data_IF_139014070130
#
_entry.id   IF_139014070130
#
_cell.length_a   1.000
_cell.length_b   1.000
_cell.length_c   1.000
_cell.angle_alpha   90.00
_cell.angle_beta   90.00
_cell.angle_gamma   90.00
#
_symmetry.space_group_name_H-M   'P 1'
#
loop_
_entity.id
_entity.type
_entity.pdbx_description
1 polymer ?
#
# COMPACT_ATOMS: atom_id res chain seq x y z
N UNK A 1 -27.64 -20.83 -33.17
CA UNK A 1 -28.01 -19.83 -34.30
C UNK A 1 -26.51 -19.33 -34.36
N UNK A 2 -26.11 -19.73 -35.38
CA UNK A 2 -24.60 -18.82 -35.87
C UNK A 2 -25.06 -17.59 -36.30
N UNK A 3 -24.21 -16.79 -36.03
CA UNK A 3 -24.23 -15.18 -35.97
C UNK A 3 -22.84 -14.97 -37.17
N UNK A 4 -23.50 -13.96 -37.96
CA UNK A 4 -24.73 -13.66 -38.32
C UNK A 4 -25.45 -14.28 -39.03
N UNK A 5 -26.85 -14.24 -38.72
CA UNK A 5 -28.25 -14.92 -39.77
C UNK A 5 -28.36 -14.32 -41.12
N UNK A 6 -28.06 -12.75 -41.31
CA UNK A 6 -27.78 -11.98 -42.78
C UNK A 6 -27.18 -12.58 -43.72
N UNK A 7 -27.80 -12.56 -44.95
CA UNK A 7 -26.92 -12.58 -45.31
C UNK A 7 -26.92 -11.78 -46.57
N UNK A 8 -25.61 -11.27 -47.05
CA UNK A 8 -25.27 -9.99 -48.22
C UNK A 8 -26.71 -10.10 -49.34
N UNK A 9 -26.98 -8.99 -49.06
CA UNK A 9 -28.12 -8.31 -50.75
C UNK A 9 -27.48 -7.86 -51.87
N UNK A 10 -27.98 -8.44 -53.20
CA UNK A 10 -26.97 -7.29 -53.84
C UNK A 10 -27.97 -6.80 -55.03
N UNK A 11 -27.68 -5.17 -55.39
CA UNK A 11 -29.26 -4.64 -56.27
C UNK A 11 -29.48 -5.73 -57.73
N UNK A 12 -30.99 -5.75 -57.28
CA UNK A 12 -31.95 -5.95 -57.93
C UNK A 12 -32.32 -7.73 -57.35
N UNK A 13 -32.07 -8.28 -56.31
CA UNK A 13 -32.15 -8.93 -55.67
C UNK A 13 -33.56 -8.87 -54.92
N UNK A 14 -34.86 -9.60 -55.00
CA UNK A 14 -36.05 -9.59 -54.52
C UNK A 14 -36.23 -9.39 -53.05
N UNK A 15 -36.70 -8.54 -52.15
CA UNK A 15 -36.59 -8.07 -50.95
C UNK A 15 -37.52 -9.34 -50.02
N UNK A 16 -37.06 -10.10 -49.62
CA UNK A 16 -37.72 -11.60 -48.98
C UNK A 16 -37.81 -10.86 -47.45
N UNK A 17 -39.15 -11.82 -46.70
CA UNK A 17 -39.32 -11.30 -45.37
C UNK A 17 -38.52 -12.22 -44.45
N UNK A 18 -37.50 -12.92 -45.01
CA UNK A 18 -36.26 -13.69 -44.48
C UNK A 18 -35.15 -13.31 -44.23
N UNK A 19 -34.65 -12.18 -45.26
CA UNK A 19 -33.73 -10.89 -45.08
C UNK A 19 -34.07 -9.79 -43.80
N UNK A 20 -35.31 -9.10 -43.60
CA UNK A 20 -35.86 -8.42 -42.57
C UNK A 20 -35.52 -8.95 -41.30
N UNK A 21 -36.33 -10.19 -41.31
CA UNK A 21 -36.31 -11.23 -39.97
C UNK A 21 -34.77 -11.42 -39.44
N UNK A 22 -33.85 -12.06 -40.48
CA UNK A 22 -32.58 -12.47 -40.15
C UNK A 22 -31.93 -10.81 -39.71
N UNK A 23 -32.21 -9.85 -40.55
CA UNK A 23 -31.22 -8.58 -39.52
C UNK A 23 -32.41 -8.29 -38.33
N UNK A 24 -33.34 -8.34 -37.96
CA UNK A 24 -33.62 -8.11 -36.92
C UNK A 24 -33.61 -9.16 -35.82
N UNK A 25 -32.85 -10.42 -36.20
CA UNK A 25 -32.72 -11.07 -35.26
C UNK A 25 -30.80 -10.98 -35.44
N UNK A 26 -30.22 -10.47 -35.97
CA UNK A 26 -28.98 -10.00 -35.79
C UNK A 26 -29.05 -8.62 -34.89
N UNK A 27 -30.17 -8.11 -34.91
CA UNK A 27 -30.32 -6.70 -34.15
C UNK A 27 -30.75 -6.76 -32.44
N UNK A 28 -31.13 -8.06 -32.40
CA UNK A 28 -31.82 -8.55 -31.37
C UNK A 28 -30.60 -9.56 -31.03
N UNK A 29 -29.78 -10.35 -31.53
CA UNK A 29 -28.63 -11.25 -30.99
C UNK A 29 -27.78 -9.93 -29.68
N UNK A 30 -27.66 -8.91 -30.95
CA UNK A 30 -26.61 -8.23 -30.62
C UNK A 30 -26.81 -7.10 -28.93
N UNK A 31 -28.41 -6.99 -28.89
CA UNK A 31 -29.17 -6.21 -27.68
C UNK A 31 -29.51 -6.89 -26.54
N UNK A 32 -29.56 -8.60 -26.83
CA UNK A 32 -30.46 -9.08 -25.83
C UNK A 32 -29.45 -9.79 -24.83
N UNK A 33 -29.39 -9.95 -23.51
CA UNK A 33 -28.81 -10.35 -22.66
C UNK A 33 -29.62 -12.01 -22.33
N UNK A 34 -28.58 -13.01 -22.66
CA UNK A 34 -28.90 -14.89 -22.55
C UNK A 34 -27.72 -15.68 -22.97
N UNK A 35 -27.88 -16.61 -22.69
CA UNK A 35 -27.34 -17.76 -22.99
C UNK A 35 -26.60 -18.12 -23.98
N UNK A 36 -27.05 -17.39 -25.25
CA UNK A 36 -26.08 -17.60 -26.58
C UNK A 36 -26.46 -16.52 -26.95
N UNK A 37 -27.01 -15.14 -26.41
CA UNK A 37 -26.99 -13.66 -26.68
C UNK A 37 -25.80 -13.23 -26.73
N UNK A 38 -24.73 -12.55 -27.26
CA UNK A 38 -23.73 -11.47 -27.15
C UNK A 38 -24.26 -9.71 -26.75
N UNK A 39 -24.44 -9.84 -25.70
CA UNK A 39 -25.13 -8.42 -25.31
C UNK A 39 -23.76 -7.31 -25.60
N UNK A 40 -24.22 -6.31 -26.02
CA UNK A 40 -22.88 -5.20 -25.84
C UNK A 40 -22.37 -5.06 -24.60
N UNK A 41 -23.02 -5.03 -23.36
CA UNK A 41 -22.48 -5.37 -22.12
C UNK A 41 -21.65 -6.42 -22.40
N UNK A 42 -22.25 -7.59 -22.67
CA UNK A 42 -21.11 -8.95 -22.59
C UNK A 42 -20.16 -8.71 -22.82
N UNK A 43 -20.27 -7.87 -24.23
CA UNK A 43 -19.15 -8.09 -25.56
C UNK A 43 -17.78 -6.84 -24.50
N UNK A 44 -18.38 -6.12 -23.92
CA UNK A 44 -17.40 -4.95 -23.02
C UNK A 44 -16.94 -5.56 -22.10
N UNK A 45 -17.69 -6.58 -21.63
CA UNK A 45 -16.93 -7.28 -20.13
C UNK A 45 -16.17 -8.23 -20.96
N UNK A 46 -15.98 -8.92 -22.20
CA UNK A 46 -15.11 -9.74 -22.37
C UNK A 46 -13.99 -9.39 -22.94
N UNK A 47 -14.44 -7.67 -23.80
CA UNK A 47 -13.17 -7.43 -24.05
C UNK A 47 -12.20 -6.41 -23.13
N UNK A 48 -12.96 -6.93 -21.79
CA UNK A 48 -11.99 -6.06 -20.52
C UNK A 48 -11.65 -6.91 -19.22
N UNK A 49 -11.48 -8.30 -20.35
CA UNK A 49 -10.45 -9.26 -19.94
C UNK A 49 -9.01 -9.30 -20.48
N UNK A 50 -8.19 -9.66 -19.05
CA UNK A 50 -6.48 -9.24 -19.13
C UNK A 50 -6.28 -9.45 -19.55
N UNK A 51 -6.10 -8.95 -21.17
CA UNK A 51 -4.45 -9.53 -21.71
C UNK A 51 -3.34 -8.86 -21.34
N UNK A 52 -2.64 -9.90 -21.29
CA UNK A 52 -1.29 -9.50 -20.43
C UNK A 52 -0.48 -10.43 -20.91
N UNK A 53 1.07 -9.48 -22.01
CA UNK A 53 1.86 -10.01 -22.25
C UNK A 53 3.21 -10.30 -21.58
N UNK A 54 3.61 -11.30 -21.04
CA UNK A 54 4.22 -12.41 -20.83
C UNK A 54 5.90 -12.57 -21.43
N UNK A 55 6.79 -12.78 -20.59
CA UNK A 55 7.94 -13.53 -21.83
C UNK A 55 7.92 -14.93 -21.02
N UNK A 56 8.33 -15.93 -22.16
CA UNK A 56 8.51 -17.13 -21.56
C UNK A 56 9.46 -17.28 -21.53
N UNK A 57 10.84 -17.55 -20.92
CA UNK A 57 12.33 -17.69 -21.57
C UNK A 57 13.11 -16.21 -21.05
N UNK A 58 13.46 -16.64 -22.41
CA UNK A 58 14.31 -15.09 -23.34
C UNK A 58 14.22 -14.96 -24.47
N UNK A 59 13.06 -15.62 -25.35
CA UNK A 59 13.00 -15.82 -26.64
C UNK A 59 11.61 -15.43 -27.17
N UNK A 60 10.61 -16.06 -26.02
CA UNK A 60 9.30 -16.38 -26.32
C UNK A 60 8.28 -15.13 -25.59
N UNK A 61 7.20 -14.96 -26.03
CA UNK A 61 6.14 -14.39 -25.73
C UNK A 61 4.92 -15.20 -25.37
N UNK A 62 4.04 -15.00 -24.27
CA UNK A 62 3.02 -15.71 -23.63
C UNK A 62 2.04 -14.93 -23.69
N UNK A 63 1.10 -15.23 -24.11
CA UNK A 63 -0.90 -14.81 -23.31
C UNK A 63 -0.71 -15.63 -22.25
N UNK A 64 -0.88 -15.31 -20.87
CA UNK A 64 -1.16 -15.98 -19.95
C UNK A 64 -3.03 -16.27 -19.84
N UNK A 65 -3.40 -16.94 -19.70
CA UNK A 65 -4.89 -17.52 -20.12
C UNK A 65 -5.16 -18.40 -18.73
N UNK A 66 -6.07 -18.94 -18.51
CA UNK A 66 -6.66 -20.08 -18.07
C UNK A 66 -8.60 -20.08 -17.92
N UNK A 67 -8.71 -21.12 -17.77
CA UNK A 67 -10.54 -21.34 -17.59
C UNK A 67 -11.03 -20.88 -16.98
N UNK A 68 -10.53 -20.33 -15.63
CA UNK A 68 -10.96 -19.50 -15.06
C UNK A 68 -11.00 -17.87 -15.20
N UNK A 69 -9.99 -17.35 -15.41
CA UNK A 69 -9.50 -16.37 -16.43
C UNK A 69 -9.04 -16.24 -17.60
N UNK A 70 -10.11 -16.32 -18.96
CA UNK A 70 -9.62 -16.40 -20.11
C UNK A 70 -9.58 -15.03 -20.53
N UNK A 71 -8.74 -15.31 -21.89
CA UNK A 71 -8.32 -13.53 -22.69
C UNK A 71 -9.12 -14.15 -23.81
N UNK A 72 -10.02 -12.57 -23.81
CA UNK A 72 -10.93 -12.70 -25.33
C UNK A 72 -10.59 -11.55 -26.23
N UNK A 73 -10.66 -11.62 -27.64
CA UNK A 73 -10.44 -10.90 -28.27
C UNK A 73 -11.39 -10.33 -29.35
N UNK A 74 -11.25 -9.55 -29.99
CA UNK A 74 -11.95 -9.72 -31.20
C UNK A 74 -11.47 -9.27 -32.15
N UNK A 75 -11.31 -10.14 -33.14
CA UNK A 75 -10.56 -10.13 -34.51
C UNK A 75 -11.22 -10.29 -35.65
N UNK A 76 -11.18 -9.70 -36.86
CA UNK A 76 -11.78 -9.31 -37.90
C UNK A 76 -13.53 -9.38 -37.59
N UNK A 77 -13.83 -9.07 -36.64
CA UNK A 77 -15.46 -8.91 -35.77
C UNK A 77 -15.95 -9.95 -35.61
N UNK A 78 -14.79 -10.93 -35.27
CA UNK A 78 -15.19 -12.38 -34.19
C UNK A 78 -14.42 -11.94 -33.11
N UNK A 79 -15.53 -13.04 -31.94
CA UNK A 79 -14.70 -13.33 -30.98
C UNK A 79 -14.08 -14.38 -30.91
N UNK A 80 -12.73 -14.00 -30.36
CA UNK A 80 -11.98 -15.16 -30.04
C UNK A 80 -11.50 -15.45 -28.43
N UNK A 81 -11.29 -16.45 -28.28
CA UNK A 81 -10.89 -16.91 -26.49
C UNK A 81 -9.81 -17.98 -26.43
N UNK A 82 -8.88 -17.44 -25.57
CA UNK A 82 -7.99 -18.22 -24.62
C UNK A 82 -8.36 -18.93 -23.72
N UNK A 83 -8.26 -19.97 -23.08
CA UNK A 83 -8.91 -20.66 -21.74
C UNK A 83 -7.87 -21.10 -21.41
N UNK A 84 -6.68 -21.40 -22.17
CA UNK A 84 -5.41 -22.13 -21.75
C UNK A 84 -3.97 -20.41 -21.88
N UNK A 85 -2.79 -20.80 -21.23
CA UNK A 85 -1.72 -19.68 -22.31
C UNK A 85 -1.75 -20.10 -23.60
N UNK A 86 -1.68 -19.18 -24.11
CA UNK A 86 -1.16 -18.91 -25.79
C UNK A 86 0.33 -18.39 -25.61
N UNK A 87 1.03 -19.54 -26.52
CA UNK A 87 2.72 -19.39 -26.54
C UNK A 87 3.16 -18.56 -28.20
N UNK A 88 3.83 -18.01 -27.96
CA UNK A 88 4.52 -17.85 -29.30
C UNK A 88 5.48 -18.98 -29.96
N UNK A 89 5.10 -19.93 -30.76
CA UNK A 89 5.62 -20.89 -31.43
C UNK A 89 7.14 -20.69 -31.86
N UNK A 90 7.71 -22.00 -31.59
CA UNK A 90 9.22 -21.72 -31.52
C UNK A 90 10.07 -21.49 -33.16
N UNK A 91 9.06 -21.76 -33.91
CA UNK A 91 9.41 -21.65 -34.95
C UNK A 91 9.34 -20.05 -35.60
N UNK A 92 7.81 -19.07 -34.86
CA UNK A 92 8.15 -17.91 -34.98
C UNK A 92 9.47 -17.05 -34.16
N UNK A 93 9.78 -17.45 -33.18
CA UNK A 93 10.91 -16.72 -32.83
C UNK A 93 11.64 -15.93 -34.14
N UNK A 94 11.93 -14.49 -33.79
CA UNK A 94 12.50 -13.82 -34.14
C UNK A 94 14.16 -14.27 -34.35
N UNK A 95 14.49 -14.33 -35.47
CA UNK A 95 16.21 -14.68 -35.93
C UNK A 95 16.86 -13.95 -37.03
N UNK A 96 16.64 -12.54 -36.82
CA UNK A 96 17.28 -11.68 -37.38
C UNK A 96 17.64 -10.55 -36.79
N UNK A 97 18.39 -9.22 -37.29
CA UNK A 97 18.94 -8.22 -36.73
C UNK A 97 18.28 -8.27 -35.74
N UNK A 98 18.79 -6.82 -34.54
CA UNK A 98 18.24 -6.43 -33.29
C UNK A 98 17.36 -5.50 -34.43
N UNK A 99 15.96 -5.41 -33.74
CA UNK A 99 14.34 -4.64 -34.90
C UNK A 99 13.65 -4.35 -33.24
N UNK A 100 12.70 -3.68 -33.79
CA UNK A 100 11.51 -3.88 -32.75
C UNK A 100 10.62 -4.85 -33.48
N UNK A 101 9.76 -5.51 -32.92
CA UNK A 101 8.40 -6.38 -33.48
C UNK A 101 7.70 -6.42 -32.63
N UNK A 102 6.71 -6.54 -33.66
CA UNK A 102 4.88 -6.29 -33.01
C UNK A 102 4.25 -7.69 -32.98
N UNK A 103 3.74 -7.91 -31.83
CA UNK A 103 2.98 -9.42 -31.50
C UNK A 103 1.28 -9.05 -31.98
N UNK A 104 1.15 -10.21 -32.95
CA UNK A 104 -0.19 -10.39 -33.88
C UNK A 104 -0.93 -11.66 -32.72
N UNK A 105 -2.06 -11.29 -32.70
CA UNK A 105 -2.93 -12.40 -32.45
C UNK A 105 -3.76 -12.93 -33.47
N UNK A 106 -3.65 -14.19 -34.10
CA UNK A 106 -4.02 -14.64 -35.51
C UNK A 106 -5.07 -15.70 -35.50
N UNK A 107 -6.50 -15.56 -35.73
CA UNK A 107 -7.60 -15.82 -35.90
C UNK A 107 -7.47 -16.77 -37.44
N UNK A 108 -7.91 -18.01 -37.37
CA UNK A 108 -7.91 -18.92 -38.47
C UNK A 108 -9.19 -19.48 -38.64
N UNK A 109 -9.68 -19.17 -40.02
CA UNK A 109 -11.15 -18.92 -40.71
C UNK A 109 -12.01 -20.25 -39.29
N UNK A 110 -12.97 -19.75 -38.80
CA UNK A 110 -14.03 -20.79 -38.37
C UNK A 110 -13.29 -21.13 -36.98
N UNK A 111 -12.12 -20.59 -36.68
CA UNK A 111 -11.83 -20.13 -34.95
C UNK A 111 -12.53 -19.48 -34.01
N UNK A 112 -12.56 -20.14 -32.92
CA UNK A 112 -13.00 -19.49 -31.58
C UNK A 112 -11.68 -19.21 -30.61
N UNK A 113 -10.44 -19.79 -30.99
CA UNK A 113 -9.12 -19.51 -30.18
C UNK A 113 -8.64 -18.37 -31.28
N UNK A 114 -7.16 -18.68 -31.27
CA UNK A 114 -5.89 -17.60 -31.45
C UNK A 114 -5.01 -18.02 -31.19
N UNK A 115 -3.47 -17.76 -32.15
CA UNK A 115 -2.26 -18.34 -31.83
C UNK A 115 -1.74 -16.99 -31.97
N UNK A 116 -0.30 -16.84 -31.71
CA UNK A 116 0.29 -15.73 -31.86
C UNK A 116 1.58 -16.04 -32.80
N UNK A 117 1.99 -14.58 -33.84
CA UNK A 117 2.88 -14.39 -34.36
C UNK A 117 3.77 -12.99 -34.16
N UNK A 118 4.63 -12.77 -35.04
CA UNK A 118 5.47 -11.29 -34.95
C UNK A 118 6.06 -11.10 -36.31
N UNK A 119 6.18 -9.61 -36.43
CA UNK A 119 6.42 -9.30 -37.65
C UNK A 119 7.47 -7.65 -37.10
N UNK A 120 7.75 -7.47 -38.15
CA UNK A 120 8.96 -6.24 -37.67
C UNK A 120 7.77 -5.03 -38.61
N UNK A 121 6.94 -5.98 -39.63
CA UNK A 121 5.69 -4.60 -40.05
C UNK A 121 4.62 -4.40 -39.13
N UNK A 122 4.39 -2.95 -38.76
CA UNK A 122 2.69 -2.29 -37.71
C UNK A 122 2.03 -3.12 -38.27
N UNK A 123 1.86 -3.41 -39.26
CA UNK A 123 0.21 -3.72 -40.22
C UNK A 123 -0.44 -4.71 -39.90
N UNK A 124 -1.84 -4.89 -39.45
CA UNK A 124 -2.78 -5.83 -39.48
C UNK A 124 -3.02 -6.53 -40.51
N UNK A 125 -3.04 -7.81 -41.25
CA UNK A 125 -3.87 -8.67 -41.76
C UNK A 125 -5.21 -8.92 -41.41
N UNK A 126 -5.81 -9.41 -42.62
CA UNK A 126 -7.24 -9.45 -42.51
C UNK A 126 -7.90 -10.63 -40.97
N UNK A 127 -7.17 -11.25 -40.59
CA UNK A 127 -7.43 -11.97 -39.56
C UNK A 127 -6.35 -12.24 -38.71
N UNK A 128 -5.98 -10.80 -38.13
CA UNK A 128 -4.93 -10.60 -37.73
C UNK A 128 -5.47 -9.16 -36.70
N UNK A 129 -4.67 -9.10 -35.61
CA UNK A 129 -4.97 -8.36 -34.34
C UNK A 129 -3.58 -8.33 -33.48
N UNK A 130 -2.75 -6.39 -33.91
CA UNK A 130 -1.99 -6.27 -32.77
C UNK A 130 -2.38 -6.14 -31.72
N UNK A 131 -1.45 -7.11 -30.28
CA UNK A 131 -1.66 -7.15 -29.16
C UNK A 131 -0.53 -6.38 -28.30
N UNK A 132 0.89 -6.27 -28.79
CA UNK A 132 1.85 -5.66 -28.41
C UNK A 132 3.39 -5.25 -29.24
N UNK A 133 4.33 -5.13 -28.90
CA UNK A 133 5.71 -5.32 -28.88
C UNK A 133 6.54 -5.59 -28.36
N UNK A 134 7.76 -5.75 -28.38
CA UNK A 134 8.98 -5.76 -28.21
C UNK A 134 10.19 -5.38 -28.99
N UNK A 135 11.29 -5.56 -28.37
CA UNK A 135 12.57 -5.03 -28.68
C UNK A 135 13.31 -6.00 -28.58
N UNK A 136 13.94 -6.84 -30.09
CA UNK A 136 15.01 -7.80 -30.27
C UNK A 136 15.86 -7.77 -30.59
N UNK A 137 17.33 -7.81 -29.14
CA UNK A 137 18.65 -7.83 -29.49
C UNK A 137 19.56 -8.40 -30.71
N UNK A 138 18.93 -9.05 -31.47
CA UNK A 138 19.61 -10.17 -32.37
C UNK A 138 19.52 -11.32 -31.30
N UNK A 139 19.30 -11.64 -30.54
CA UNK A 139 19.56 -13.25 -30.07
C UNK A 139 18.29 -13.21 -28.63
N UNK A 140 18.20 -12.13 -28.27
CA UNK A 140 16.74 -12.06 -27.30
C UNK A 140 15.71 -11.34 -26.97
N UNK A 141 14.93 -11.84 -26.38
CA UNK A 141 13.85 -10.09 -26.00
C UNK A 141 14.86 -9.37 -24.87
N UNK A 142 14.85 -8.04 -25.30
CA UNK A 142 15.46 -6.88 -24.63
C UNK A 142 14.09 -7.00 -23.18
N UNK A 143 14.74 -6.83 -22.00
CA UNK A 143 13.84 -7.38 -20.81
C UNK A 143 12.56 -6.46 -20.61
N UNK A 144 12.69 -4.97 -20.55
CA UNK A 144 12.14 -3.95 -20.22
C UNK A 144 11.18 -3.75 -21.63
N UNK A 145 11.58 -4.13 -22.61
CA UNK A 145 10.99 -3.68 -24.01
C UNK A 145 9.37 -4.26 -24.30
N UNK A 146 9.32 -5.40 -23.76
CA UNK A 146 7.33 -6.09 -23.89
C UNK A 146 6.71 -5.09 -23.14
N UNK A 147 5.69 -4.84 -24.14
CA UNK A 147 4.88 -3.79 -24.21
C UNK A 147 3.27 -4.86 -24.89
N UNK A 148 2.60 -4.25 -24.04
CA UNK A 148 0.64 -4.82 -24.31
C UNK A 148 0.49 -3.53 -24.94
N UNK A 149 0.25 -3.34 -26.34
CA UNK A 149 -0.75 -2.17 -27.04
C UNK A 149 -2.23 -2.13 -27.38
N UNK A 150 -2.92 -3.54 -26.87
CA UNK A 150 -4.68 -3.44 -27.40
C UNK A 150 -5.00 -2.00 -26.32
N UNK A 151 -5.97 -1.38 -26.80
CA UNK A 151 -6.55 -0.34 -26.07
C UNK A 151 -6.94 -1.52 -24.47
N UNK A 152 -6.47 -0.66 -23.35
CA UNK A 152 -6.82 -1.23 -21.91
C UNK A 152 -8.42 -0.80 -21.91
N UNK A 153 -9.27 -1.45 -21.40
CA UNK A 153 -10.69 -1.21 -20.62
C UNK A 153 -10.31 -0.28 -19.91
N UNK A 154 -11.26 0.36 -19.13
CA UNK A 154 -11.27 1.41 -18.36
C UNK A 154 -11.12 1.05 -17.29
N UNK A 155 -11.32 -0.65 -16.73
CA UNK A 155 -11.43 -1.11 -15.58
C UNK A 155 -9.55 -1.33 -15.66
N UNK A 156 -9.07 -2.27 -16.77
CA UNK A 156 -7.80 -2.47 -16.88
C UNK A 156 -7.13 -0.58 -16.88
N UNK A 157 -7.42 0.37 -17.23
CA UNK A 157 -6.96 1.58 -16.81
C UNK A 157 -7.05 1.60 -15.75
N UNK A 158 -8.42 1.67 -14.80
CA UNK A 158 -8.01 1.76 -13.25
C UNK A 158 -7.50 1.34 -12.20
N UNK A 159 -7.01 -0.09 -13.15
CA UNK A 159 -6.51 -1.09 -11.99
C UNK A 159 -4.58 -0.88 -12.51
N UNK A 160 -4.09 -0.13 -13.06
CA UNK A 160 -2.85 0.40 -14.24
C UNK A 160 -2.33 2.03 -13.44
N UNK A 161 -3.74 2.93 -13.43
CA UNK A 161 -3.89 4.01 -13.08
C UNK A 161 -3.55 4.15 -11.40
N UNK A 162 -4.12 3.38 -10.38
CA UNK A 162 -4.37 3.45 -8.64
C UNK A 162 -4.03 2.46 -8.34
N UNK A 163 -2.45 2.25 -8.49
CA UNK A 163 -1.81 1.02 -7.55
C UNK A 163 -1.83 1.66 -6.17
N UNK A 164 -1.97 3.30 -5.97
CA UNK A 164 -1.90 3.93 -4.56
C UNK A 164 -3.45 3.42 -3.72
N UNK A 165 -4.47 2.73 -3.99
CA UNK A 165 -5.55 2.23 -3.62
C UNK A 165 -5.25 1.33 -2.44
N UNK A 166 -5.54 2.16 -1.35
CA UNK A 166 -5.53 1.51 -0.28
C UNK A 166 -6.43 1.87 1.25
N UNK A 167 -7.63 1.46 1.30
CA UNK A 167 -8.92 2.27 1.60
C UNK A 167 -8.64 2.11 3.31
N UNK A 168 -8.06 0.93 3.66
CA UNK A 168 -8.22 0.38 4.63
C UNK A 168 -7.16 1.28 6.31
N UNK A 169 -7.30 0.88 7.14
CA UNK A 169 -6.25 1.16 8.47
C UNK A 169 -5.89 0.31 9.34
N UNK A 170 -4.89 0.03 9.73
CA UNK A 170 -4.81 -0.56 10.93
C UNK A 170 -5.56 0.01 12.00
N UNK A 171 -5.88 -1.37 13.29
CA UNK A 171 -6.24 -0.77 14.27
C UNK A 171 -6.36 -1.93 15.27
N UNK A 172 -6.69 -1.34 16.96
CA UNK A 172 -7.04 -2.78 17.66
C UNK A 172 -8.47 -2.68 18.32
N UNK A 173 -9.28 -2.08 17.71
CA UNK A 173 -10.47 -2.07 17.97
C UNK A 173 -11.05 -2.63 16.15
N UNK A 174 -12.22 -3.71 17.02
CA UNK A 174 -12.89 -4.33 15.56
C UNK A 174 -14.01 -3.24 15.35
N UNK A 175 -14.50 -2.73 13.47
CA UNK A 175 -14.86 -2.42 13.10
C UNK A 175 -14.80 -0.33 13.54
N UNK A 176 -13.67 -0.30 14.19
CA UNK A 176 -13.36 0.83 14.37
C UNK A 176 -12.10 1.22 13.40
N UNK A 177 -12.49 2.32 12.40
CA UNK A 177 -11.00 2.22 11.94
C UNK A 177 -10.22 3.45 12.64
N UNK A 178 -10.41 4.38 13.52
CA UNK A 178 -9.70 5.44 14.11
C UNK A 178 -10.22 5.05 15.87
N UNK A 179 -9.77 5.18 16.64
CA UNK A 179 -9.89 4.77 17.72
C UNK A 179 -9.50 6.06 18.61
N UNK A 180 -10.90 6.83 19.55
CA UNK A 180 -10.64 8.06 20.11
C UNK A 180 -9.88 7.69 21.67
N UNK A 181 -10.32 6.46 21.97
CA UNK A 181 -10.34 5.89 23.32
C UNK A 181 -9.03 4.90 23.51
N UNK A 182 -8.04 4.90 24.68
CA UNK A 182 -7.07 4.24 24.48
C UNK A 182 -7.23 2.66 24.72
N UNK A 183 -6.38 1.94 23.77
CA UNK A 183 -6.29 0.73 23.86
C UNK A 183 -5.32 -0.10 24.87
N UNK A 184 -5.70 -0.55 25.66
CA UNK A 184 -4.07 -0.95 26.62
C UNK A 184 -3.64 -2.28 26.41
N UNK A 185 -4.18 -3.03 25.63
CA UNK A 185 -3.65 -4.22 25.39
C UNK A 185 -4.85 -5.07 24.52
N UNK A 186 -4.18 -5.49 22.90
CA UNK A 186 -5.03 -6.47 22.17
C UNK A 186 -4.38 -7.45 21.38
N UNK A 187 -4.23 -8.83 21.39
CA UNK A 187 -4.03 -9.45 20.84
C UNK A 187 -4.26 -9.61 19.68
N UNK A 188 -5.02 -8.94 18.55
CA UNK A 188 -5.86 -9.49 17.03
C UNK A 188 -5.45 -7.62 16.86
N UNK A 189 -4.51 -7.63 15.81
CA UNK A 189 -4.88 -6.45 14.76
C UNK A 189 -5.54 -6.90 13.87
N UNK A 190 -6.77 -5.40 13.56
CA UNK A 190 -7.56 -5.46 12.47
C UNK A 190 -6.82 -4.39 11.36
N UNK A 191 -7.36 -4.92 10.25
CA UNK A 191 -7.48 -3.97 9.36
C UNK A 191 -8.81 -3.40 8.61
N UNK A 192 -9.62 -2.77 9.36
CA UNK A 192 -10.92 -1.80 8.99
C UNK A 192 -10.80 -1.06 7.70
N UNK A 193 -11.68 -1.18 7.06
CA UNK A 193 -12.39 0.02 6.27
C UNK A 193 -12.23 1.46 6.54
N UNK A 194 -12.09 2.05 5.84
CA UNK A 194 -11.55 3.73 6.62
C UNK A 194 -12.43 4.79 5.74
N UNK A 195 -11.70 5.10 4.10
CA UNK A 195 -12.42 5.89 3.39
C UNK A 195 -12.71 4.83 2.36
N UNK A 196 -13.21 4.08 2.49
CA UNK A 196 -13.62 3.03 1.76
C UNK A 196 -13.37 1.41 2.07
N UNK A 197 -13.38 0.60 0.91
CA UNK A 197 -13.03 -1.05 1.54
C UNK A 197 -12.28 -1.66 0.38
N UNK A 198 -11.86 -0.85 -0.77
CA UNK A 198 -10.98 -1.21 -1.66
C UNK A 198 -9.17 -1.03 -1.67
N UNK A 199 -8.58 -1.90 -1.73
CA UNK A 199 -7.45 -1.84 -1.80
C UNK A 199 -6.91 -2.61 -3.50
N UNK A 200 -5.14 -2.17 -4.26
CA UNK A 200 -4.58 -2.54 -4.83
C UNK A 200 -3.55 -3.45 -4.40
N UNK A 201 -3.37 -4.95 -4.68
CA UNK A 201 -2.09 -5.83 -4.61
C UNK A 201 -1.99 -5.54 -6.23
N UNK A 202 -0.19 -6.07 -6.02
CA UNK A 202 0.72 -6.45 -6.97
C UNK A 202 0.60 -8.11 -7.14
N UNK A 203 -0.35 -8.62 -8.16
CA UNK A 203 0.24 -10.14 -8.59
C UNK A 203 1.05 -10.02 -9.84
N UNK A 204 2.28 -11.38 -9.45
CA UNK A 204 3.60 -10.98 -10.14
C UNK A 204 2.80 -12.07 -12.08
N UNK A 205 3.47 -11.22 -12.41
CA UNK A 205 3.12 -11.35 -14.22
C UNK A 205 1.82 -10.68 -14.58
N UNK A 206 1.49 -10.38 -13.95
CA UNK A 206 -0.26 -9.44 -14.29
C UNK A 206 -0.60 -8.14 -13.72
N UNK A 207 0.60 -7.60 -12.80
CA UNK A 207 0.49 -6.33 -12.48
C UNK A 207 -0.54 -5.89 -11.54
N UNK A 208 -1.14 -4.76 -11.08
CA UNK A 208 -1.85 -4.09 -9.77
C UNK A 208 -3.09 -4.83 -9.98
N UNK A 209 -3.66 -5.38 -9.01
CA UNK A 209 -5.58 -5.94 -9.16
C UNK A 209 -5.81 -5.54 -8.05
N UNK A 210 -7.02 -4.73 -8.28
CA UNK A 210 -8.38 -3.92 -7.43
C UNK A 210 -8.72 -5.04 -6.38
N UNK A 211 -9.07 -4.94 -5.55
CA UNK A 211 -9.68 -6.13 -4.16
C UNK A 211 -10.90 -5.42 -3.75
N UNK A 212 -11.81 -5.65 -3.27
CA UNK A 212 -12.90 -5.33 -1.85
C UNK A 212 -12.37 -6.50 -1.03
N UNK A 213 -12.46 -5.72 -0.16
CA UNK A 213 -12.46 -6.64 1.43
C UNK A 213 -13.52 -5.99 2.18
N UNK A 214 -13.77 -6.66 2.96
CA UNK A 214 -14.40 -6.90 4.66
C UNK A 214 -13.29 -6.31 5.81
N UNK A 215 -13.56 -6.29 6.92
CA UNK A 215 -12.67 -6.62 7.87
C UNK A 215 -12.10 -7.48 8.28
N UNK A 216 -10.05 -7.32 8.35
CA UNK A 216 -9.33 -8.61 7.97
C UNK A 216 -8.63 -8.16 9.83
N UNK A 217 -8.81 -9.23 10.15
CA UNK A 217 -8.05 -9.26 11.25
C UNK A 217 -6.37 -10.33 11.21
N UNK A 218 -5.53 -10.11 12.18
CA UNK A 218 -4.29 -10.99 12.50
C UNK A 218 -4.17 -11.29 14.01
N UNK A 219 -3.90 -12.68 14.13
CA UNK A 219 -3.49 -13.05 15.93
C UNK A 219 -2.18 -12.28 15.41
N UNK A 220 -1.31 -11.76 16.77
CA UNK A 220 -0.32 -11.96 17.19
C UNK A 220 -0.37 -12.37 18.53
N UNK A 221 -0.56 -13.20 19.23
CA UNK A 221 -0.87 -13.71 20.64
C UNK A 221 0.53 -14.58 20.69
N UNK A 222 1.52 -15.30 19.57
CA UNK A 222 2.30 -15.96 19.88
C UNK A 222 3.51 -14.98 19.72
N UNK A 223 3.64 -13.69 19.74
CA UNK A 223 4.89 -12.40 19.65
C UNK A 223 5.44 -12.57 20.93
N UNK A 224 6.50 -12.19 20.81
CA UNK A 224 7.06 -12.07 21.88
C UNK A 224 7.13 -10.73 22.41
N UNK A 225 7.39 -9.54 24.00
CA UNK A 225 7.17 -8.62 23.93
C UNK A 225 8.11 -7.52 23.01
N UNK A 226 7.84 -6.28 23.08
CA UNK A 226 9.11 -5.69 22.71
C UNK A 226 9.40 -5.92 20.96
N UNK A 227 8.48 -6.67 20.31
CA UNK A 227 9.06 -6.84 19.15
C UNK A 227 8.26 -6.37 18.41
N UNK A 228 9.22 -4.74 16.81
CA UNK A 228 8.84 -4.86 16.26
C UNK A 228 8.01 -5.61 14.69
N UNK A 229 6.78 -5.44 14.06
CA UNK A 229 5.89 -6.01 13.21
C UNK A 229 5.99 -5.47 11.88
N UNK A 230 6.37 -5.50 10.83
CA UNK A 230 6.03 -5.22 9.83
C UNK A 230 4.75 -5.96 9.44
N UNK A 231 3.46 -5.57 9.20
CA UNK A 231 2.54 -6.00 8.63
C UNK A 231 2.12 -5.59 7.18
N UNK A 232 1.58 -6.82 6.39
CA UNK A 232 1.92 -7.34 4.74
C UNK A 232 0.36 -7.43 4.82
N UNK A 233 -0.47 -7.51 3.65
CA UNK A 233 -1.73 -7.50 2.98
C UNK A 233 -1.13 -8.18 1.94
N UNK A 234 -2.03 -9.51 1.05
CA UNK A 234 -1.40 -10.43 0.19
C UNK A 234 -2.84 -11.38 -0.02
N UNK A 235 -2.67 -11.66 -1.59
CA UNK A 235 -3.84 -12.44 -2.12
C UNK A 235 -2.96 -13.98 -1.52
N UNK A 236 -4.11 -14.51 -1.10
CA UNK A 236 -4.07 -16.13 -0.69
C UNK A 236 -4.98 -16.98 -1.61
N UNK A 237 -4.63 -16.87 -2.87
CA UNK A 237 -5.24 -18.22 -3.68
C UNK A 237 -6.94 -17.28 -3.25
N UNK A 238 -6.76 -15.90 -3.68
CA UNK A 238 -8.92 -15.67 -3.85
C UNK A 238 -9.03 -15.16 -2.57
N UNK A 239 -7.86 -14.97 -1.67
CA UNK A 239 -8.51 -14.89 0.02
C UNK A 239 -7.22 -13.62 0.45
N UNK A 240 -8.25 -12.78 0.96
CA UNK A 240 -7.19 -11.65 1.15
C UNK A 240 -6.84 -11.45 2.28
N UNK A 241 -5.40 -11.83 2.93
CA UNK A 241 -4.99 -12.13 4.30
C UNK A 241 -3.82 -11.22 4.88
N UNK A 242 -3.69 -11.27 6.01
CA UNK A 242 -2.69 -10.11 7.10
C UNK A 242 -1.55 -11.15 7.22
N UNK A 243 -0.31 -11.23 7.09
CA UNK A 243 0.63 -11.70 7.61
C UNK A 243 2.02 -10.51 8.12
N UNK A 244 2.54 -10.88 8.90
CA UNK A 244 3.71 -10.41 9.76
C UNK A 244 5.10 -10.91 9.26
N UNK A 245 6.29 -9.43 9.66
CA UNK A 245 7.64 -10.25 9.65
C UNK A 245 7.98 -9.34 10.55
N UNK A 246 8.23 -10.23 11.93
CA UNK A 246 9.04 -9.55 12.85
C UNK A 246 10.66 -9.15 12.39
N UNK A 247 10.52 -7.59 13.34
CA UNK A 247 11.92 -6.94 12.78
C UNK A 247 13.65 -7.35 13.69
N UNK A 248 14.89 -7.30 13.15
CA UNK A 248 15.56 -8.06 13.35
C UNK A 248 15.85 -7.66 15.44
N UNK A 249 15.68 -6.10 15.57
CA UNK A 249 15.40 -5.40 16.87
C UNK A 249 14.90 -4.25 16.31
N UNK A 250 14.77 -3.57 17.70
CA UNK A 250 14.16 -1.94 17.64
C UNK A 250 14.17 -1.23 16.43
N UNK A 251 15.26 -1.10 15.73
CA UNK A 251 15.79 -0.26 14.74
C UNK A 251 15.62 -0.91 13.58
N UNK A 252 15.66 -2.41 13.08
CA UNK A 252 16.26 -3.06 12.37
C UNK A 252 15.44 -3.90 11.74
N UNK A 253 15.28 -3.78 10.12
CA UNK A 253 13.93 -4.79 9.84
C UNK A 253 15.00 -6.18 9.79
N UNK A 254 14.19 -7.20 9.52
CA UNK A 254 14.66 -8.68 9.66
C UNK A 254 13.92 -8.82 7.31
N UNK A 255 13.01 -8.25 7.04
CA UNK A 255 12.94 -8.18 5.57
C UNK A 255 12.61 -6.46 5.19
N UNK A 256 13.74 -6.02 4.05
CA UNK A 256 13.59 -4.91 3.26
C UNK A 256 12.38 -4.72 2.83
N UNK A 257 11.60 -3.29 3.02
CA UNK A 257 10.66 -2.95 2.44
C UNK A 257 11.00 -2.49 0.87
N UNK A 258 10.66 -2.29 -0.18
CA UNK A 258 10.97 -1.79 -1.84
C UNK A 258 9.69 -1.40 -2.21
N UNK A 259 10.02 -0.52 -4.08
CA UNK A 259 9.00 0.07 -3.91
C UNK A 259 8.73 -0.85 -5.14
N UNK A 260 7.75 -1.42 -5.77
CA UNK A 260 7.03 -1.55 -6.79
C UNK A 260 6.13 -0.47 -7.32
N UNK A 261 6.54 -0.08 -8.67
CA UNK A 261 5.53 1.39 -9.11
C UNK A 261 5.17 2.30 -7.91
N UNK A 262 5.93 2.56 -6.95
CA UNK A 262 5.98 3.45 -5.96
C UNK A 262 5.23 3.18 -4.68
N UNK A 263 4.71 1.78 -4.91
CA UNK A 263 4.17 1.68 -3.37
C UNK A 263 5.36 0.40 -2.68
N UNK A 264 5.01 0.64 -1.42
CA UNK A 264 5.59 -0.19 -0.38
C UNK A 264 5.12 -1.77 -0.75
N UNK A 265 6.30 -2.80 -0.92
CA UNK A 265 6.11 -3.99 -0.95
C UNK A 265 6.85 -4.65 -0.20
N UNK A 266 7.28 -6.16 0.40
CA UNK A 266 8.12 -6.75 0.96
C UNK A 266 9.26 -7.48 -0.45
N UNK A 267 10.54 -7.22 0.11
CA UNK A 267 11.55 -7.89 -1.23
C UNK A 267 11.70 -9.34 -0.60
N UNK A 268 11.29 -9.31 -2.25
CA UNK A 268 11.34 -10.87 -2.46
C UNK A 268 10.02 -11.46 -2.66
N UNK A 269 9.24 -10.51 -2.06
CA UNK A 269 7.73 -11.39 -2.25
C UNK A 269 7.21 -9.82 -2.93
N UNK A 270 6.89 -9.33 -4.09
CA UNK A 270 6.27 -7.73 -4.68
C UNK A 270 4.62 -8.05 -4.13
N UNK A 271 4.12 -8.88 -3.89
CA UNK A 271 2.68 -9.12 -3.88
C UNK A 271 2.22 -9.37 -2.29
N UNK A 272 3.45 -8.78 -1.23
CA UNK A 272 2.78 -8.76 0.20
C UNK A 272 2.75 -7.13 0.20
N UNK A 273 2.13 -6.40 -0.17
CA UNK A 273 1.71 -5.03 0.30
C UNK A 273 1.69 -4.68 1.50
N UNK A 274 3.10 -3.66 2.03
CA UNK A 274 2.91 -2.99 3.37
C UNK A 274 2.09 -2.05 3.56
N UNK A 275 1.74 -2.52 4.93
CA UNK A 275 0.53 -1.66 5.32
C UNK A 275 0.82 -0.88 6.72
N UNK A 276 1.81 -1.14 7.36
CA UNK A 276 2.31 -0.39 8.55
C UNK A 276 3.46 -0.82 9.50
N UNK A 277 3.59 -0.56 10.56
CA UNK A 277 4.30 -1.23 11.68
C UNK A 277 3.28 -1.35 12.99
N UNK A 278 3.58 -1.96 13.52
CA UNK A 278 3.46 -2.56 15.10
C UNK A 278 4.51 -2.97 15.82
N UNK A 279 4.08 -2.49 17.50
CA UNK A 279 5.40 -3.28 18.23
C UNK A 279 4.36 -3.71 19.97
N UNK A 280 4.58 -4.76 19.82
CA UNK A 280 3.97 -5.01 21.06
C UNK A 280 4.72 -4.51 22.42
N UNK A 281 3.82 -4.74 23.11
CA UNK A 281 3.59 -3.64 25.08
C UNK A 281 4.37 -5.00 25.65
N UNK A 282 3.57 -6.31 25.00
CA UNK A 282 4.10 -7.42 26.24
C UNK A 282 4.00 -8.53 24.98
N UNK A 283 4.30 -9.59 25.73
CA UNK A 283 3.94 -10.73 25.26
C UNK A 283 2.93 -11.18 24.37
N UNK A 284 2.88 -11.64 22.89
CA UNK A 284 1.42 -11.75 22.39
C UNK A 284 0.30 -10.28 22.42
N UNK A 285 0.33 -8.96 22.81
CA UNK A 285 -0.18 -8.09 23.15
C UNK A 285 0.20 -6.91 22.35
N UNK A 286 -0.01 -5.71 22.05
CA UNK A 286 -0.13 -4.89 21.73
C UNK A 286 -1.31 -3.81 22.12
N UNK A 287 -0.52 -2.27 22.23
CA UNK A 287 -1.28 -1.26 22.45
C UNK A 287 -1.41 0.06 21.47
N UNK A 288 -2.51 1.00 21.83
CA UNK A 288 -2.56 2.58 21.21
C UNK A 288 -3.33 3.25 22.34
N UNK A 289 -2.02 4.06 22.85
CA UNK A 289 -2.67 4.67 24.08
C UNK A 289 -1.91 6.08 24.24
N UNK A 290 -2.52 7.61 24.51
CA UNK A 290 -2.12 8.26 24.51
C UNK A 290 -0.63 8.72 24.70
N UNK A 291 -0.11 7.74 25.89
CA UNK A 291 1.35 7.80 26.39
C UNK A 291 2.42 6.53 25.57
N UNK A 292 1.59 5.89 24.35
CA UNK A 292 2.71 5.01 23.65
C UNK A 292 1.43 4.64 22.49
N UNK A 293 1.92 4.73 21.07
CA UNK A 293 1.53 4.87 19.63
C UNK A 293 1.95 3.76 19.22
N UNK A 294 1.64 2.71 19.38
CA UNK A 294 2.21 1.46 18.94
C UNK A 294 1.27 0.71 17.46
N UNK A 295 0.42 1.35 17.17
CA UNK A 295 0.33 1.26 15.58
C UNK A 295 0.21 2.60 14.67
N UNK A 296 1.34 2.44 13.66
CA UNK A 296 1.54 3.17 12.77
C UNK A 296 0.90 2.63 11.65
N UNK A 297 0.36 3.30 10.81
CA UNK A 297 -0.18 3.11 9.75
C UNK A 297 0.39 3.99 8.67
N UNK A 298 0.56 3.23 7.31
CA UNK A 298 1.73 3.88 6.29
C UNK A 298 0.60 4.70 5.35
N UNK A 299 -0.78 4.18 4.79
CA UNK A 299 -2.12 4.65 4.15
C UNK A 299 -3.02 5.18 5.51
N UNK A 300 -3.28 6.49 4.95
CA UNK A 300 -5.02 7.06 5.66
C UNK A 300 -4.44 7.56 6.98
N UNK A 301 -3.17 8.15 7.17
CA UNK A 301 -2.93 8.77 8.30
C UNK A 301 -3.63 9.83 9.49
N UNK A 302 -3.84 9.70 10.35
CA UNK A 302 -4.61 10.84 10.95
C UNK A 302 -3.88 10.91 12.24
N UNK A 303 -3.90 12.47 12.55
CA UNK A 303 -3.30 13.00 13.76
C UNK A 303 -3.58 11.99 14.60
N UNK A 304 -2.93 11.71 16.02
CA UNK A 304 -3.05 11.29 16.85
C UNK A 304 -2.40 12.02 17.80
N UNK A 305 -3.24 12.73 19.46
CA UNK A 305 -2.44 13.14 20.48
C UNK A 305 -1.60 12.49 21.09
N UNK A 306 -0.30 12.47 21.24
CA UNK A 306 0.23 12.22 22.26
C UNK A 306 0.18 13.20 23.81
N UNK A 307 0.50 12.40 25.07
CA UNK A 307 -0.36 13.12 26.22
C UNK A 307 0.46 12.33 27.52
N UNK A 308 1.31 13.10 28.54
CA UNK A 308 1.33 12.80 29.20
C UNK A 308 1.86 13.57 30.63
N UNK A 309 0.79 13.10 31.86
CA UNK A 309 1.25 14.02 32.96
C UNK A 309 1.69 13.42 34.14
N UNK A 310 2.48 14.26 34.71
CA UNK A 310 3.05 13.65 36.27
C UNK A 310 2.30 14.13 37.15
N UNK A 311 1.84 13.23 37.97
CA UNK A 311 0.59 13.08 39.19
C UNK A 311 1.09 13.51 40.45
N UNK A 312 2.80 13.54 40.67
CA UNK A 312 3.17 13.77 41.85
C UNK A 312 3.48 15.51 41.89
N UNK A 313 2.84 16.04 42.91
CA UNK A 313 2.68 17.38 43.53
C UNK A 313 3.70 18.53 43.28
N UNK A 314 5.07 18.10 43.84
CA UNK A 314 5.81 18.15 43.82
C UNK A 314 7.37 17.72 44.15
N UNK A 315 8.55 18.28 43.44
CA UNK A 315 10.00 17.60 43.62
C UNK A 315 10.88 18.31 43.66
N UNK A 316 12.05 18.29 44.10
CA UNK A 316 13.19 18.99 44.47
C UNK A 316 14.57 18.35 43.29
N UNK A 317 15.26 19.40 42.86
CA UNK A 317 16.20 18.68 42.30
C UNK A 317 17.37 19.86 42.50
N UNK A 318 18.93 19.52 42.62
CA UNK A 318 19.54 20.45 42.77
C UNK A 318 20.97 20.29 42.15
N UNK A 319 20.91 19.55 41.08
CA UNK A 319 22.43 18.67 40.34
C UNK A 319 22.01 19.66 38.94
N UNK A 320 23.21 19.97 38.71
CA UNK A 320 23.94 20.36 37.20
C UNK A 320 24.07 19.41 36.13
N UNK A 321 23.14 18.14 36.37
CA UNK A 321 22.92 17.19 35.12
C UNK A 321 21.51 17.18 34.78
N UNK A 322 21.43 16.47 33.55
CA UNK A 322 19.94 16.13 32.86
C UNK A 322 19.65 14.72 33.40
N UNK A 323 18.13 14.90 33.92
CA UNK A 323 17.60 13.55 34.42
C UNK A 323 16.17 13.24 34.04
N UNK A 324 15.22 12.42 33.56
CA UNK A 324 14.24 12.12 33.77
C UNK A 324 13.29 12.89 34.21
N UNK A 325 12.34 13.62 34.10
CA UNK A 325 11.35 14.41 34.79
C UNK A 325 10.79 13.82 35.86
N UNK A 326 10.74 14.42 36.89
CA UNK A 326 10.60 14.39 38.45
C UNK A 326 11.75 12.00 38.46
N UNK A 327 12.43 12.16 38.02
CA UNK A 327 13.47 10.58 38.22
C UNK A 327 13.05 9.70 37.83
N UNK A 328 11.84 10.14 36.84
CA UNK A 328 11.34 8.72 36.37
C UNK A 328 11.13 8.60 34.73
N UNK A 329 11.97 7.19 34.50
CA UNK A 329 11.65 7.14 32.87
C UNK A 329 10.59 6.73 32.29
N UNK A 330 9.54 6.63 33.01
CA UNK A 330 8.01 5.98 32.82
C UNK A 330 7.45 7.82 32.31
N UNK A 331 7.86 8.70 32.49
CA UNK A 331 7.79 10.18 31.85
C UNK A 331 8.02 10.17 30.43
N UNK A 332 8.06 9.56 29.62
CA UNK A 332 8.17 9.21 28.29
C UNK A 332 7.06 9.05 27.45
N UNK A 333 7.01 9.63 25.90
CA UNK A 333 6.07 9.32 25.33
C UNK A 333 7.01 8.04 24.46
N UNK A 334 6.25 6.73 23.38
CA UNK A 334 7.14 5.73 23.15
C UNK A 334 5.98 5.54 21.87
N UNK A 335 6.71 4.86 20.53
CA UNK A 335 5.61 4.88 19.18
C UNK A 335 6.70 4.10 18.62
N UNK A 336 6.27 3.58 17.28
CA UNK A 336 6.81 3.10 16.50
C UNK A 336 6.59 3.74 15.48
N UNK A 337 7.66 3.86 14.35
CA UNK A 337 7.59 4.63 13.01
C UNK A 337 7.73 3.39 12.38
N UNK A 338 7.49 3.17 10.93
CA UNK A 338 7.56 2.42 9.86
C UNK A 338 8.46 3.16 9.21
N UNK A 339 8.29 4.13 8.32
CA UNK A 339 8.49 4.51 7.00
C UNK A 339 8.91 6.32 7.92
N UNK A 340 10.36 6.89 7.91
CA UNK A 340 10.46 7.88 8.58
C UNK A 340 10.23 9.06 7.44
N UNK A 341 9.43 9.52 7.16
CA UNK A 341 8.72 10.22 6.03
C UNK A 341 8.40 11.44 6.87
N UNK A 342 8.04 11.94 8.25
CA UNK A 342 7.26 12.27 9.52
C UNK A 342 8.05 13.20 10.30
N UNK A 343 7.42 14.46 10.46
CA UNK A 343 8.09 14.99 11.83
C UNK A 343 7.38 14.64 12.93
N UNK A 344 7.72 14.34 14.05
CA UNK A 344 7.39 14.48 15.21
C UNK A 344 7.60 15.91 15.82
N UNK A 345 6.64 16.25 16.61
CA UNK A 345 6.53 17.51 17.43
C UNK A 345 6.10 17.12 18.75
N UNK A 346 6.98 17.98 19.61
CA UNK A 346 6.78 17.58 20.96
C UNK A 346 6.51 19.53 22.07
N UNK A 347 5.72 19.44 22.74
CA UNK A 347 5.83 20.61 23.30
C UNK A 347 5.80 20.17 25.14
N UNK A 348 6.99 20.60 25.68
CA UNK A 348 6.65 20.44 27.18
C UNK A 348 6.81 21.44 28.02
N UNK A 349 5.89 21.39 28.90
CA UNK A 349 5.94 22.81 29.81
C UNK A 349 6.25 22.87 31.19
N UNK A 350 6.71 22.97 31.81
CA UNK A 350 6.73 22.77 33.85
C UNK A 350 6.99 23.96 34.21
N UNK A 351 6.26 23.54 35.36
CA UNK A 351 6.38 24.95 36.17
C UNK A 351 7.32 24.09 37.68
N UNK A 352 8.25 25.62 38.39
CA UNK A 352 9.12 25.53 38.76
C UNK A 352 8.95 26.58 39.71
N UNK A 353 9.22 26.63 40.98
CA UNK A 353 9.59 27.20 41.87
C UNK A 353 11.50 27.63 42.52
N UNK A 354 12.18 28.23 42.73
CA UNK A 354 13.32 28.65 43.30
C UNK A 354 13.43 30.03 43.77
N UNK A 355 14.32 29.90 45.19
CA UNK A 355 14.16 31.01 45.67
C UNK A 355 15.73 32.19 45.85
N UNK A 356 16.37 31.46 44.86
CA UNK A 356 17.89 32.02 44.23
C UNK A 356 18.15 32.57 42.89
N UNK A 357 18.79 33.31 42.12
CA UNK A 357 18.42 33.40 40.92
C UNK A 357 19.59 32.20 39.78
N UNK A 358 19.21 31.24 39.73
CA UNK A 358 20.14 30.10 38.86
C UNK A 358 19.49 29.78 38.25
N UNK A 359 19.60 29.04 36.82
CA UNK A 359 19.75 28.23 35.32
C UNK A 359 18.83 27.44 36.27
N UNK A 360 17.80 27.19 35.71
CA UNK A 360 16.82 26.21 35.23
C UNK A 360 16.40 25.83 33.85
N UNK A 361 15.98 24.34 33.37
CA UNK A 361 15.27 23.91 32.24
C UNK A 361 14.75 22.72 32.51
N UNK A 362 13.97 22.71 31.39
CA UNK A 362 13.35 21.26 31.13
C UNK A 362 13.88 20.82 29.31
N UNK A 363 14.38 19.30 29.17
CA UNK A 363 14.51 19.40 27.63
C UNK A 363 13.62 17.79 27.22
N UNK A 364 13.96 17.85 26.12
CA UNK A 364 12.93 16.45 25.76
C UNK A 364 14.60 15.57 24.78
N UNK A 365 14.61 14.43 25.34
CA UNK A 365 15.54 13.34 24.96
C UNK A 365 14.93 12.65 23.76
N UNK A 366 15.20 12.17 22.79
CA UNK A 366 15.22 11.74 22.22
C UNK A 366 16.14 10.30 21.98
N UNK A 367 15.20 9.12 22.76
CA UNK A 367 15.95 7.59 23.15
C UNK A 367 17.04 7.95 24.18
N UNK A 368 16.56 9.10 24.57
CA UNK A 368 18.09 9.38 25.79
C UNK A 368 17.07 10.11 27.19
N UNK A 369 17.83 9.19 28.21
CA UNK A 369 17.36 9.82 29.85
C UNK A 369 18.23 10.71 30.46
N UNK A 370 19.20 11.07 29.32
CA UNK A 370 20.24 12.59 30.46
C UNK A 370 20.99 13.17 29.73
N UNK A 371 20.16 13.28 27.94
CA UNK A 371 20.10 14.66 27.27
C UNK A 371 19.78 15.07 26.63
N UNK A 372 19.14 16.26 26.20
CA UNK A 372 18.30 16.43 25.09
C UNK A 372 18.60 16.55 23.96
N UNK A 373 17.74 16.14 22.87
CA UNK A 373 18.35 15.96 21.77
C UNK A 373 18.51 17.09 20.93
N UNK A 374 19.21 16.72 19.68
CA UNK A 374 20.11 18.43 19.18
C UNK A 374 19.18 19.00 18.42
N UNK A 375 17.28 18.65 18.13
CA UNK A 375 16.17 18.74 18.05
C UNK A 375 15.22 19.35 19.02
N UNK A 376 15.47 19.08 19.96
CA UNK A 376 15.37 20.28 20.84
C UNK A 376 15.85 21.41 21.07
N UNK A 377 14.79 22.54 21.29
CA UNK A 377 14.83 24.12 21.57
C UNK A 377 14.53 23.92 22.74
N UNK A 378 14.89 24.91 24.05
CA UNK A 378 14.42 24.69 25.37
C UNK A 378 15.26 26.34 25.65
N UNK A 379 14.25 26.46 26.66
CA UNK A 379 14.96 27.86 27.44
C UNK A 379 15.47 27.71 28.53
N UNK A 380 16.27 28.78 29.34
CA UNK A 380 16.70 28.60 30.18
C UNK A 380 16.26 30.23 31.41
N UNK A 381 15.95 29.92 32.61
CA UNK A 381 15.79 31.36 33.35
C UNK A 381 16.77 31.38 34.29
N UNK A 382 17.00 32.25 34.84
CA UNK A 382 17.77 32.36 35.95
C UNK A 382 17.44 33.91 36.88
N UNK A 383 16.21 33.81 37.04
CA UNK A 383 15.34 34.31 38.26
C UNK A 383 14.19 33.86 39.02
N UNK A 384 14.99 34.17 40.30
CA UNK A 384 14.02 33.67 41.69
C UNK A 384 12.61 33.99 41.24
N UNK A 385 11.89 32.93 41.88
CA UNK A 385 10.44 32.89 42.16
C UNK A 385 9.86 31.10 41.44
N UNK A 386 8.35 31.53 41.18
CA UNK A 386 7.62 31.28 40.48
C UNK A 386 7.86 31.57 38.25
N UNK A 387 8.36 30.42 37.76
CA UNK A 387 8.17 30.39 36.50
C UNK A 387 7.93 29.06 35.75
N UNK A 388 7.69 29.40 34.44
CA UNK A 388 7.33 28.32 33.39
C UNK A 388 8.75 27.97 32.39
N UNK A 389 8.83 26.41 32.47
CA UNK A 389 10.10 26.42 31.77
C UNK A 389 9.48 25.57 30.55
N UNK A 390 10.07 25.66 29.32
CA UNK A 390 9.66 24.98 27.95
C UNK A 390 10.84 24.60 27.23
N UNK A 391 10.47 23.31 26.77
CA UNK A 391 11.04 22.66 25.58
C UNK A 391 10.32 22.32 24.26
N UNK A 392 10.65 22.42 23.14
CA UNK A 392 9.84 22.21 21.88
C UNK A 392 11.15 21.27 21.39
N UNK A 393 10.52 19.93 20.78
CA UNK A 393 11.38 18.89 19.71
C UNK A 393 10.71 18.83 18.76
N UNK A 394 11.62 18.73 17.44
CA UNK A 394 10.55 18.67 16.09
C UNK A 394 11.90 18.46 14.78
N UNK A 395 11.72 16.64 14.91
CA UNK A 395 12.69 16.48 14.35
C UNK A 395 12.12 14.98 13.65
N UNK A 396 12.88 14.36 12.79
CA UNK A 396 12.78 13.18 12.08
C UNK A 396 13.23 11.91 13.44
N UNK A 397 12.69 11.43 14.01
CA UNK A 397 12.99 10.46 15.03
C UNK A 397 13.37 9.04 14.47
N UNK A 398 13.76 9.07 13.44
CA UNK A 398 14.21 7.50 12.52
C UNK A 398 13.13 6.52 12.91
N UNK A 399 13.26 5.54 12.21
CA UNK A 399 12.54 4.55 11.69
C UNK A 399 12.56 3.00 13.16
N UNK A 400 11.80 2.46 13.47
CA UNK A 400 11.67 1.50 14.83
C UNK A 400 11.10 2.17 15.82
N UNK A 401 11.57 1.62 17.04
CA UNK A 401 11.02 1.86 18.30
C UNK A 401 11.71 2.82 18.71
N UNK A 402 11.01 3.92 19.28
CA UNK A 402 11.52 5.15 19.50
C UNK A 402 10.83 5.81 20.58
N UNK A 403 11.60 6.79 21.49
CA UNK A 403 10.40 7.82 22.66
C UNK A 403 11.36 8.91 23.03
N UNK A 404 10.42 9.81 22.88
CA UNK A 404 10.75 10.95 23.40
C UNK A 404 10.28 11.02 25.41
N UNK A 405 11.72 11.23 25.89
CA UNK A 405 12.19 11.51 27.49
C UNK A 405 11.72 12.92 27.86
N UNK A 406 10.81 13.13 28.92
CA UNK A 406 10.76 14.17 29.02
C UNK A 406 12.21 14.94 30.23
N UNK A 407 12.66 16.14 30.14
CA UNK A 407 14.01 15.59 31.16
C UNK A 407 13.93 16.89 31.98
N UNK A 408 14.71 17.25 33.11
CA UNK A 408 14.70 18.44 33.89
C UNK A 408 16.50 18.28 33.82
N UNK A 409 16.54 19.59 34.34
CA UNK A 409 17.91 19.95 34.53
C UNK A 409 17.89 21.16 35.89
N UNK A 410 18.62 20.55 37.23
CA UNK A 410 18.80 21.43 38.48
C UNK A 410 20.03 22.17 37.98
N UNK A 411 20.57 22.86 39.45
CA UNK A 411 21.97 23.55 39.29
C UNK A 411 22.22 23.57 40.80
N UNK A 412 23.01 24.69 41.46
CA UNK A 412 23.21 24.28 42.93
C UNK A 412 22.71 24.80 43.78
N UNK A 413 21.42 25.43 43.25
CA UNK A 413 20.31 25.41 44.26
C UNK A 413 18.99 24.68 43.77
N UNK A 414 18.47 24.19 44.94
CA UNK A 414 17.36 23.38 45.23
C UNK A 414 16.42 24.00 43.90
N UNK A 415 16.12 23.40 43.01
CA UNK A 415 14.75 23.97 42.38
C UNK A 415 13.52 23.22 42.90
N UNK A 416 12.31 23.40 42.95
CA UNK A 416 11.02 22.59 42.97
C UNK A 416 10.63 22.67 42.04
N UNK A 417 9.88 21.36 41.47
CA UNK A 417 9.34 21.49 39.98
C UNK A 417 7.80 20.90 40.72
N UNK A 418 6.82 21.30 39.97
CA UNK A 418 5.67 20.89 40.29
C UNK A 418 4.84 20.29 39.07
N UNK A 419 4.15 19.07 39.32
CA UNK A 419 3.83 17.94 38.30
C UNK A 419 2.11 18.45 37.97
N UNK A 420 1.21 18.52 39.15
CA UNK A 420 -0.02 18.77 39.20
C UNK A 420 -0.40 20.02 38.71
N UNK A 421 0.64 21.06 38.70
CA UNK A 421 0.21 22.29 37.72
C UNK A 421 1.08 22.42 36.03
N UNK A 422 1.60 21.19 35.97
CA UNK A 422 2.12 20.88 34.39
C UNK A 422 1.23 20.36 33.73
N UNK A 423 0.34 21.03 32.56
CA UNK A 423 -0.17 20.05 31.63
C UNK A 423 1.13 19.82 30.20
N UNK A 424 0.86 18.98 30.07
CA UNK A 424 1.34 18.15 28.86
C UNK A 424 0.77 18.08 27.78
N UNK A 425 0.57 18.63 26.74
CA UNK A 425 0.13 18.90 25.65
C UNK A 425 1.05 18.50 24.50
N UNK A 426 0.52 17.22 23.58
CA UNK A 426 1.79 17.38 22.24
C UNK A 426 0.96 16.71 21.17
N UNK A 427 0.73 17.08 20.36
CA UNK A 427 0.39 16.69 18.86
C UNK A 427 1.33 16.28 18.18
N UNK A 428 1.03 14.74 17.96
CA UNK A 428 2.13 14.14 16.68
C UNK A 428 1.02 14.79 15.76
N UNK A 429 1.51 15.91 15.20
CA UNK A 429 0.89 16.00 13.55
C UNK A 429 1.55 15.30 12.57
N UNK A 430 0.77 14.13 12.25
CA UNK A 430 1.43 13.52 11.15
C UNK A 430 0.46 14.51 10.21
N UNK A 431 1.28 15.39 9.23
CA UNK A 431 1.19 15.89 7.77
C UNK A 431 0.88 14.86 6.64
N UNK A 432 -0.52 14.36 7.02
CA UNK A 432 -0.31 13.73 5.76
C UNK A 432 -1.28 14.58 4.71
N UNK A 433 -0.64 14.58 3.59
CA UNK A 433 -1.48 16.03 2.23
C UNK A 433 -2.13 14.52 1.47
#
# INVERSE_FOLDING_TARGET
>A
MTYPNSSEVSAGDATLASHYNNLRSDALFLGQSGVNAVSLAALLERYESRLSLARLGTTQVRVAASAAEPVSLVIAGYLVQAVANVDLATADVPSGPENTHYIFANRADGSTSFTLSVSTSITEGANQRRIGRFYWDGVKIEKDSLRTELAVSLKSLLYYVEPQICEGRLTLSTGVSVSTTDITSSATLYFTPHKGNRVALYVPNYGWRLYTFAELSLDISAVAADTNLDIWLYDNAGTLTLAFTAWSNDTLRAAAIVRQDGIYCKSGALNYRYLGTIRTSGTGVTCDTKVKRFVWNYYNRVNRSFYITESTESWTYNARTWRPWNNSVNNRLAFVIGVNEELIRLQFHAANTCTTDITRAVGIGLDSVSLPSTDCVWNSQSISGSQSSQAHYTGYAGIGFRSLQLLELGYTAVITYHGTLTIFGTEMQHSGA
#
